data_IF_961779400955
#
_entry.id   IF_961779400955
#
_cell.length_a   1.000
_cell.length_b   1.000
_cell.length_c   1.000
_cell.angle_alpha   90.00
_cell.angle_beta   90.00
_cell.angle_gamma   90.00
#
_symmetry.space_group_name_H-M   'P 1'
#
loop_
_entity.id
_entity.type
_entity.pdbx_description
1 polymer ?
#
# COMPACT_ATOMS: atom_id res chain seq x y z
N UNK A 1 -4.16 17.21 -22.21
CA UNK A 1 -3.81 16.94 -21.16
C UNK A 1 -2.60 16.39 -20.31
N UNK A 2 -1.90 17.09 -19.84
CA UNK A 2 -0.79 16.75 -18.76
C UNK A 2 -0.89 16.69 -17.85
N UNK A 3 -1.10 15.54 -17.24
CA UNK A 3 -1.21 15.38 -15.75
C UNK A 3 0.43 15.74 -15.24
N UNK A 4 0.91 16.82 -14.94
CA UNK A 4 1.66 16.95 -13.88
C UNK A 4 1.22 16.72 -12.56
N UNK A 5 0.00 16.43 -12.45
CA UNK A 5 -0.43 15.66 -10.88
C UNK A 5 0.12 15.05 -10.15
N UNK A 6 0.89 15.15 -8.90
CA UNK A 6 1.89 14.04 -8.32
C UNK A 6 2.85 13.36 -9.12
N UNK A 7 3.41 14.41 -9.26
CA UNK A 7 5.44 14.04 -9.06
C UNK A 7 5.78 14.27 -7.64
N UNK A 8 6.30 13.03 -7.33
CA UNK A 8 6.71 12.98 -5.59
C UNK A 8 8.04 13.40 -6.08
N UNK A 9 7.97 14.21 -4.87
CA UNK A 9 9.47 15.60 -4.59
C UNK A 9 10.27 14.74 -3.49
N UNK A 10 9.60 14.07 -2.67
CA UNK A 10 10.58 12.96 -1.33
C UNK A 10 9.01 12.26 -0.26
N UNK A 11 9.85 11.10 -0.32
CA UNK A 11 9.23 9.95 0.31
C UNK A 11 9.89 9.55 1.95
N UNK A 12 9.48 9.31 2.67
CA UNK A 12 10.17 9.33 3.92
C UNK A 12 9.52 8.51 4.97
N UNK A 13 9.86 7.40 5.41
CA UNK A 13 9.57 6.51 6.69
C UNK A 13 9.34 6.89 7.78
N UNK A 14 8.32 7.24 8.13
CA UNK A 14 7.82 8.34 10.18
C UNK A 14 7.53 7.22 10.93
N UNK A 15 8.35 7.24 12.39
CA UNK A 15 7.18 6.45 12.86
C UNK A 15 7.17 7.93 14.06
N UNK A 16 6.41 7.41 14.79
CA UNK A 16 5.19 8.27 15.58
C UNK A 16 5.52 7.41 17.29
N UNK A 17 5.72 6.61 17.09
CA UNK A 17 6.08 5.92 18.32
C UNK A 17 4.91 4.42 18.70
N UNK A 18 4.00 4.64 18.24
CA UNK A 18 3.25 3.24 18.10
C UNK A 18 3.25 2.70 16.90
N UNK A 19 3.12 3.46 15.73
CA UNK A 19 2.73 3.42 14.35
C UNK A 19 3.72 3.94 13.29
N UNK A 20 3.53 2.93 12.42
CA UNK A 20 4.20 3.24 10.96
C UNK A 20 4.06 3.81 9.82
N UNK A 21 4.55 4.72 9.65
CA UNK A 21 3.62 5.70 8.33
C UNK A 21 4.79 6.23 6.61
N UNK A 22 4.03 6.10 5.54
CA UNK A 22 5.28 6.71 4.69
C UNK A 22 4.75 7.82 5.01
N UNK A 23 5.65 9.21 4.34
CA UNK A 23 5.39 10.09 4.72
C UNK A 23 6.02 10.55 3.15
N UNK A 24 4.67 11.49 2.05
CA UNK A 24 5.44 11.61 0.80
C UNK A 24 5.20 13.15 0.69
N UNK A 25 6.06 13.58 0.16
CA UNK A 25 6.03 15.59 -0.40
C UNK A 25 5.69 15.21 -1.70
N UNK A 26 4.72 16.15 -2.54
CA UNK A 26 4.71 15.97 -3.69
C UNK A 26 5.53 18.05 -3.97
N UNK A 27 5.53 18.18 -5.67
CA UNK A 27 5.90 18.94 -5.96
C UNK A 27 5.08 19.93 -5.94
N UNK A 28 4.08 20.39 -5.78
CA UNK A 28 3.34 21.19 -5.41
C UNK A 28 2.92 21.78 -3.69
N UNK A 29 4.11 21.30 -2.60
CA UNK A 29 4.05 21.56 -1.77
C UNK A 29 2.83 20.90 -0.82
N UNK A 30 2.40 19.65 -1.20
CA UNK A 30 1.18 19.00 -0.77
C UNK A 30 1.93 18.05 0.40
N UNK A 31 1.97 17.42 1.30
CA UNK A 31 2.38 16.15 1.90
C UNK A 31 1.09 15.61 2.73
N UNK A 32 1.35 14.13 2.09
CA UNK A 32 0.42 13.01 2.72
C UNK A 32 0.92 12.33 3.15
N UNK A 33 0.53 11.30 4.11
CA UNK A 33 0.76 10.67 5.02
C UNK A 33 0.23 9.51 4.70
N UNK A 34 0.93 7.73 4.87
CA UNK A 34 -0.03 6.63 4.13
C UNK A 34 0.41 5.89 5.44
N UNK A 35 -0.67 5.26 5.68
CA UNK A 35 -0.68 3.99 6.38
C UNK A 35 -0.20 2.70 6.06
N UNK A 36 1.22 1.67 7.08
CA UNK A 36 1.39 0.55 6.02
C UNK A 36 -0.52 -0.26 5.62
N UNK A 37 -1.51 0.00 5.93
CA UNK A 37 -2.86 -0.14 5.69
C UNK A 37 -3.04 -0.06 3.82
N UNK A 38 -2.90 1.39 3.75
CA UNK A 38 -3.54 2.02 2.75
C UNK A 38 -2.61 1.64 1.63
N UNK A 39 -0.97 1.51 1.75
CA UNK A 39 0.08 1.17 1.10
C UNK A 39 -0.43 -0.21 0.60
N UNK A 40 -0.81 -0.96 1.64
CA UNK A 40 -1.32 -2.24 0.89
C UNK A 40 -2.58 -2.60 0.38
N UNK A 41 -3.34 -1.88 0.52
CA UNK A 41 -4.49 -1.86 -0.28
C UNK A 41 -4.20 -1.21 -1.48
N UNK A 42 -3.48 0.16 -1.87
CA UNK A 42 -2.97 0.68 -2.99
C UNK A 42 -2.27 -0.60 -3.84
N UNK A 43 -1.27 -1.12 -2.89
CA UNK A 43 -0.35 -2.23 -3.85
C UNK A 43 -1.05 -3.60 -4.02
N UNK A 44 -2.22 -3.80 -3.54
CA UNK A 44 -2.70 -5.06 -3.97
C UNK A 44 -3.12 -5.74 -4.81
N UNK A 45 -2.18 -5.15 -5.91
CA UNK A 45 -2.63 -5.64 -7.52
C UNK A 45 -0.97 -5.70 -7.99
N UNK A 46 0.39 -5.62 -7.70
CA UNK A 46 1.92 -5.17 -8.15
C UNK A 46 2.41 -6.84 -8.22
N UNK A 47 1.56 -7.76 -8.11
CA UNK A 47 2.17 -9.45 -8.63
C UNK A 47 2.84 -10.10 -7.04
N UNK A 48 2.88 -9.65 -5.74
CA UNK A 48 3.23 -10.78 -5.01
C UNK A 48 2.38 -10.64 -3.71
N UNK A 49 2.00 -11.38 -3.42
CA UNK A 49 0.61 -11.38 -2.57
C UNK A 49 1.43 -11.19 -0.76
N UNK A 50 1.32 -11.02 0.25
CA UNK A 50 1.79 -10.74 1.59
C UNK A 50 2.07 -12.43 1.82
N UNK A 51 3.23 -12.47 2.75
CA UNK A 51 3.68 -13.50 3.28
C UNK A 51 2.02 -13.66 4.48
N UNK A 52 1.93 -15.22 4.43
CA UNK A 52 0.65 -15.85 5.14
C UNK A 52 0.36 -15.59 6.46
N UNK A 53 2.05 -15.22 7.18
CA UNK A 53 1.83 -14.52 8.69
C UNK A 53 0.77 -13.37 8.57
N UNK A 54 0.90 -12.50 7.56
CA UNK A 54 -0.04 -10.99 7.79
C UNK A 54 -0.91 -10.82 7.03
N UNK A 55 -1.83 -12.22 7.21
CA UNK A 55 -2.95 -12.62 6.30
C UNK A 55 -4.22 -12.64 7.24
N UNK A 56 -5.45 -11.73 7.18
CA UNK A 56 -6.56 -12.32 8.52
C UNK A 56 -7.35 -13.03 7.74
N UNK A 57 -8.28 -13.63 8.48
CA UNK A 57 -8.69 -15.61 8.28
C UNK A 57 -9.60 -14.84 6.70
N UNK A 58 -10.13 -13.43 6.93
CA UNK A 58 -10.55 -13.49 5.32
C UNK A 58 -9.97 -13.21 4.14
N UNK A 59 -9.08 -12.65 4.54
CA UNK A 59 -7.75 -12.66 3.52
C UNK A 59 -7.04 -14.18 3.10
N UNK A 60 -7.10 -14.55 3.69
CA UNK A 60 -6.53 -16.54 3.77
C UNK A 60 -7.81 -17.38 2.41
N UNK A 61 -9.20 -16.84 2.80
CA UNK A 61 -10.23 -17.52 2.17
C UNK A 61 -10.46 -17.14 1.13
N UNK A 62 -10.05 -15.90 0.76
CA UNK A 62 -10.14 -15.18 -0.65
C UNK A 62 -9.13 -15.34 -1.27
N UNK A 63 -7.64 -16.00 -0.69
CA UNK A 63 -6.47 -16.37 -1.86
C UNK A 63 -6.72 -17.83 -2.07
N UNK A 64 -7.76 -18.97 -1.52
CA UNK A 64 -7.78 -20.20 -1.53
C UNK A 64 -8.95 -20.22 -2.42
N UNK A 65 -10.05 -19.54 -2.32
CA UNK A 65 -10.90 -19.08 -3.61
C UNK A 65 -10.40 -19.00 -4.97
N UNK A 66 -9.35 -17.83 -5.12
CA UNK A 66 -8.83 -17.32 -6.73
C UNK A 66 -7.87 -18.65 -6.56
N UNK A 67 -6.98 -19.39 -5.97
CA UNK A 67 -6.44 -20.24 -6.69
C UNK A 67 -6.85 -21.15 -7.14
N UNK A 68 -7.92 -21.93 -6.55
CA UNK A 68 -9.16 -22.90 -7.07
C UNK A 68 -9.28 -22.33 -8.62
N UNK A 69 -9.77 -21.08 -8.78
CA UNK A 69 -10.10 -20.99 -10.03
C UNK A 69 -8.96 -21.04 -11.28
N UNK A 70 -8.25 -20.45 -11.04
CA UNK A 70 -6.28 -20.74 -11.87
C UNK A 70 -6.03 -21.97 -12.38
N UNK A 71 -6.82 -23.08 -11.91
CA UNK A 71 -6.90 -24.83 -12.37
C UNK A 71 -8.15 -24.88 -13.43
#
# INVERSE_FOLDING_TARGET
MNSDFARIRDARVVHDGETQGLMVEFNDGKVRQFSAKELYEATGYLGQPPPEANTTGSQRRAAEIAAKRRR
#
